data_IF_749450763002
#
_entry.id   IF_749450763002
#
_cell.length_a   1.000
_cell.length_b   1.000
_cell.length_c   1.000
_cell.angle_alpha   90.00
_cell.angle_beta   90.00
_cell.angle_gamma   90.00
#
_symmetry.space_group_name_H-M   'P 1'
#
loop_
_entity.id
_entity.type
_entity.pdbx_description
1 polymer ?
#
# COMPACT_ATOMS: atom_id res chain seq x y z
N UNK A 1 0.76 -15.85 2.32
CA UNK A 1 1.41 -14.60 2.70
C UNK A 1 1.16 -13.22 1.42
N UNK A 2 0.44 -13.72 0.15
CA UNK A 2 -0.81 -12.30 0.13
C UNK A 2 -1.51 -12.00 0.24
N UNK A 3 -2.35 -12.64 1.23
CA UNK A 3 -3.66 -12.39 1.61
C UNK A 3 -4.09 -11.20 2.33
N UNK A 4 -2.56 -10.37 3.12
CA UNK A 4 -2.54 -9.26 3.36
C UNK A 4 -2.96 -7.89 2.75
N UNK A 5 -2.73 -8.33 1.27
CA UNK A 5 -2.15 -7.20 0.14
C UNK A 5 -3.58 -7.48 -0.42
N UNK A 6 -4.27 -8.77 -0.87
CA UNK A 6 -5.72 -8.91 -1.10
C UNK A 6 -7.42 -8.54 -0.46
N UNK A 7 -6.52 -8.73 1.29
CA UNK A 7 -7.65 -7.67 2.18
C UNK A 7 -7.82 -6.51 2.27
N UNK A 8 -6.50 -5.76 1.61
CA UNK A 8 -6.63 -4.07 1.59
C UNK A 8 -7.47 -3.50 0.18
N UNK A 9 -7.19 -4.50 -1.00
CA UNK A 9 -8.22 -3.85 -2.31
C UNK A 9 -9.54 -4.21 -1.92
N UNK A 10 -10.07 -5.09 -0.76
CA UNK A 10 -11.67 -5.11 -0.42
C UNK A 10 -12.18 -4.37 0.16
N UNK A 11 -10.90 -3.50 0.89
CA UNK A 11 -11.51 -2.54 1.93
C UNK A 11 -11.88 -1.04 1.15
N UNK A 12 -12.77 -0.44 0.96
CA UNK A 12 -13.85 0.65 0.17
C UNK A 12 -13.52 1.51 1.13
N UNK A 13 -13.03 1.50 2.63
CA UNK A 13 -13.00 2.55 3.74
C UNK A 13 -11.54 2.85 3.65
N UNK A 14 -10.73 2.53 3.00
CA UNK A 14 -9.14 2.50 3.11
C UNK A 14 -8.56 3.61 2.49
N UNK A 15 -8.68 4.95 3.42
CA UNK A 15 -8.17 6.21 3.15
C UNK A 15 -6.57 6.65 3.02
N UNK A 16 -5.79 5.71 3.96
CA UNK A 16 -4.78 5.78 4.51
C UNK A 16 -3.73 4.52 4.71
N UNK A 17 -2.61 4.66 3.84
CA UNK A 17 -1.88 3.33 4.07
C UNK A 17 -0.53 4.00 4.51
N UNK A 18 0.10 3.37 5.06
CA UNK A 18 2.00 3.88 5.46
C UNK A 18 2.61 2.64 5.44
N UNK A 19 3.68 2.61 4.75
CA UNK A 19 4.70 2.20 3.90
C UNK A 19 5.69 2.23 4.50
N UNK A 20 6.74 1.62 5.56
CA UNK A 20 8.18 1.67 5.26
C UNK A 20 8.36 0.74 4.30
N UNK A 21 9.60 1.91 3.73
CA UNK A 21 10.34 0.60 3.07
C UNK A 21 11.84 0.29 3.36
N UNK A 22 11.83 -0.40 3.96
CA UNK A 22 13.34 -1.66 4.20
C UNK A 22 13.92 -2.63 3.60
N UNK A 23 13.33 -1.63 2.35
CA UNK A 23 14.23 -2.94 0.65
C UNK A 23 14.68 -2.04 0.06
N UNK A 24 15.80 -2.70 -0.74
CA UNK A 24 17.00 -1.84 -1.36
C UNK A 24 16.67 -1.41 -2.42
N UNK A 25 15.79 -1.35 -2.99
CA UNK A 25 14.94 -0.72 -4.50
C UNK A 25 14.09 0.33 -4.71
N UNK A 26 13.42 0.51 -3.74
CA UNK A 26 12.59 1.28 -3.54
C UNK A 26 11.51 1.33 -4.44
N UNK A 27 11.00 -0.07 -4.69
CA UNK A 27 10.18 0.03 -5.29
C UNK A 27 8.30 -0.25 -4.76
N UNK A 28 7.61 0.49 -4.64
CA UNK A 28 6.42 0.23 -4.89
C UNK A 28 5.09 -0.34 -4.81
N UNK A 29 4.92 -1.85 -4.19
CA UNK A 29 4.31 -2.80 -4.95
C UNK A 29 3.16 -2.43 -5.63
N UNK A 30 2.56 -3.40 -6.74
CA UNK A 30 1.69 -3.35 -7.57
C UNK A 30 0.09 -3.36 -7.01
N UNK A 31 -0.48 -3.85 -5.55
CA UNK A 31 -1.53 -4.03 -4.89
C UNK A 31 -1.91 -2.42 -4.83
N UNK A 32 -0.84 -1.52 -4.34
CA UNK A 32 -1.06 0.34 -3.95
C UNK A 32 -2.08 0.55 -5.25
N UNK A 33 -1.61 0.36 -6.57
CA UNK A 33 -2.64 0.66 -7.75
C UNK A 33 -3.81 0.36 -7.74
N UNK A 34 -4.20 -0.82 -7.29
CA UNK A 34 -5.73 -0.95 -6.92
C UNK A 34 -6.08 -0.77 -5.65
N UNK A 35 -5.48 0.31 -4.67
CA UNK A 35 -5.81 0.89 -3.63
C UNK A 35 -6.58 2.26 -4.13
N UNK A 36 -6.27 2.47 -5.36
CA UNK A 36 -6.29 4.18 -5.77
C UNK A 36 -7.48 5.45 -5.86
N UNK A 37 -8.45 4.05 -6.38
CA UNK A 37 -9.74 4.53 -6.11
C UNK A 37 -10.41 4.98 -4.59
N UNK A 38 -10.11 4.89 -3.31
CA UNK A 38 -10.18 5.11 -2.35
C UNK A 38 -9.29 5.41 -1.19
N UNK A 39 -8.16 5.55 -1.95
CA UNK A 39 -7.04 5.82 -1.13
C UNK A 39 -6.92 7.30 -1.08
N UNK A 40 -6.18 8.13 -0.15
CA UNK A 40 -6.30 9.52 -0.13
C UNK A 40 -5.03 9.85 0.32
N UNK A 41 -4.25 9.22 1.35
CA UNK A 41 -2.74 9.29 1.79
C UNK A 41 -2.04 8.32 1.51
N UNK A 42 -0.68 8.44 0.64
CA UNK A 42 0.30 7.10 0.91
C UNK A 42 1.33 7.49 1.36
N UNK A 43 1.93 7.34 2.77
CA UNK A 43 3.42 7.80 3.45
C UNK A 43 4.29 6.57 2.82
N UNK A 44 5.43 7.35 2.36
CA UNK A 44 6.83 6.30 1.95
C UNK A 44 7.82 6.37 3.06
N UNK A 45 8.18 5.69 3.86
CA UNK A 45 9.30 6.19 4.64
C UNK A 45 10.59 5.12 4.23
N UNK A 46 11.41 5.39 4.00
CA UNK A 46 12.80 4.84 3.81
C UNK A 46 13.91 5.52 4.95
N UNK A 47 14.60 4.43 5.88
CA UNK A 47 15.63 4.42 6.57
C UNK A 47 16.64 3.94 6.05
#
# INVERSE_FOLDING_TARGET
ELSIFTSFTNCRLLEEVILSQSLVNGILPAFVGNLTTTLWRLYLYSN
#
